data_IF_758095791203
#
_entry.id   IF_758095791203
#
_cell.length_a   1.000
_cell.length_b   1.000
_cell.length_c   1.000
_cell.angle_alpha   90.00
_cell.angle_beta   90.00
_cell.angle_gamma   90.00
#
_symmetry.space_group_name_H-M   'P 1'
#
loop_
_entity.id
_entity.type
_entity.pdbx_description
1 polymer ?
#
# COMPACT_ATOMS: atom_id res chain seq x y z
N UNK A 1 -1.99 -2.88 -24.08
CA UNK A 1 -2.94 -3.20 -24.52
C UNK A 1 -4.08 -3.85 -24.13
N UNK A 2 -5.35 -3.51 -24.48
CA UNK A 2 -6.47 -3.75 -23.49
C UNK A 2 -6.99 -4.89 -23.53
N UNK A 3 -6.40 -5.50 -23.69
CA UNK A 3 -6.48 -7.00 -23.95
C UNK A 3 -5.69 -7.56 -22.83
N UNK A 4 -4.73 -6.93 -21.99
CA UNK A 4 -4.22 -7.74 -20.83
C UNK A 4 -4.78 -7.38 -19.45
N UNK A 5 -5.54 -6.23 -19.51
CA UNK A 5 -6.13 -5.83 -18.11
C UNK A 5 -7.31 -6.76 -18.24
N UNK A 6 -7.89 -6.86 -19.36
CA UNK A 6 -9.12 -8.20 -19.91
C UNK A 6 -8.81 -9.60 -19.26
N UNK A 7 -7.04 -9.83 -19.36
CA UNK A 7 -6.46 -11.36 -19.16
C UNK A 7 -6.69 -11.16 -17.33
N UNK A 8 -6.00 -10.08 -16.74
CA UNK A 8 -5.63 -9.95 -15.60
C UNK A 8 -6.94 -9.51 -14.81
N UNK A 9 -7.77 -9.07 -15.28
CA UNK A 9 -9.40 -8.78 -14.78
C UNK A 9 -10.47 -10.31 -14.47
N UNK A 10 -9.87 -10.81 -15.85
CA UNK A 10 -10.40 -12.11 -16.17
C UNK A 10 -9.94 -13.08 -15.05
N UNK A 11 -8.77 -12.80 -14.58
CA UNK A 11 -7.87 -13.96 -13.43
C UNK A 11 -8.28 -14.04 -12.30
N UNK A 12 -8.46 -12.49 -12.22
CA UNK A 12 -8.83 -12.18 -10.71
C UNK A 12 -10.38 -12.11 -10.49
N UNK A 13 -11.15 -12.10 -11.19
CA UNK A 13 -12.40 -12.01 -11.02
C UNK A 13 -13.23 -13.80 -11.74
N UNK A 14 -12.33 -14.55 -12.45
CA UNK A 14 -13.56 -15.38 -12.76
C UNK A 14 -11.84 -16.71 -12.59
N UNK A 15 -11.00 -17.21 -12.33
CA UNK A 15 -9.67 -17.47 -12.15
C UNK A 15 -9.88 -17.54 -10.58
N UNK A 16 -9.41 -16.48 -10.08
CA UNK A 16 -9.06 -16.45 -8.35
C UNK A 16 -10.26 -17.30 -8.21
N UNK A 17 -11.15 -17.73 -8.31
CA UNK A 17 -12.36 -18.37 -7.84
C UNK A 17 -11.68 -19.94 -7.96
N UNK A 18 -10.90 -20.08 -9.06
CA UNK A 18 -10.39 -21.12 -9.26
C UNK A 18 -8.94 -21.67 -9.09
N UNK A 19 -8.31 -20.39 -8.34
CA UNK A 19 -6.94 -21.11 -8.03
C UNK A 19 -7.06 -21.84 -6.74
N UNK A 20 -5.73 -23.21 -6.77
CA UNK A 20 -5.57 -23.93 -5.93
C UNK A 20 -5.29 -22.79 -4.60
N UNK A 21 -6.02 -22.51 -2.98
CA UNK A 21 -4.65 -22.03 -2.09
C UNK A 21 -4.15 -22.36 -2.16
N UNK A 22 -3.09 -23.07 -2.41
CA UNK A 22 -1.58 -23.10 -2.08
C UNK A 22 -0.86 -22.06 -3.61
N UNK A 23 -1.44 -21.62 -4.62
CA UNK A 23 -0.78 -21.01 -5.48
C UNK A 23 -1.23 -19.20 -5.00
N UNK A 24 -2.56 -19.62 -4.43
CA UNK A 24 -2.78 -17.93 -3.90
C UNK A 24 -1.93 -17.11 -2.99
N UNK A 25 -1.64 -18.07 -1.97
CA UNK A 25 -0.58 -17.21 -0.97
C UNK A 25 0.55 -16.80 -1.55
N UNK A 26 1.58 -17.52 -2.28
CA UNK A 26 2.43 -17.28 -2.64
C UNK A 26 2.29 -15.76 -3.77
N UNK A 27 1.48 -15.91 -4.65
CA UNK A 27 0.63 -14.86 -5.56
C UNK A 27 1.18 -13.61 -4.50
N UNK A 28 0.21 -13.72 -4.08
CA UNK A 28 -0.10 -12.42 -2.49
C UNK A 28 0.60 -12.01 -2.06
N UNK A 29 1.96 -12.80 -1.61
CA UNK A 29 3.09 -12.24 -1.23
C UNK A 29 4.06 -11.50 -2.36
N UNK A 30 4.28 -11.80 -3.28
CA UNK A 30 5.06 -11.48 -4.65
C UNK A 30 4.23 -10.01 -5.02
N UNK A 31 3.18 -9.81 -5.17
CA UNK A 31 2.41 -8.62 -4.81
C UNK A 31 2.59 -7.53 -4.19
N UNK A 32 2.75 -7.70 -2.74
CA UNK A 32 2.46 -7.14 -1.77
C UNK A 32 3.96 -6.82 -1.65
N UNK A 33 5.25 -7.65 -2.31
CA UNK A 33 6.19 -7.19 -2.07
C UNK A 33 6.22 -6.08 -3.28
N UNK A 34 5.93 -6.33 -4.29
CA UNK A 34 5.88 -5.23 -5.65
C UNK A 34 5.19 -3.93 -5.38
N UNK A 35 4.38 -3.57 -4.36
CA UNK A 35 3.95 -2.50 -3.47
C UNK A 35 4.47 -1.71 -2.19
N UNK A 36 5.66 -2.86 -1.94
CA UNK A 36 6.44 -2.37 -0.83
C UNK A 36 8.01 -1.73 -2.08
N UNK A 37 8.50 -2.25 -3.03
CA UNK A 37 8.92 -1.93 -4.06
C UNK A 37 8.87 -0.62 -3.87
N UNK A 38 7.11 -0.12 -4.71
CA UNK A 38 6.84 0.85 -4.87
C UNK A 38 6.94 2.03 -4.66
N UNK A 39 6.90 1.61 -3.21
CA UNK A 39 6.99 2.91 -2.06
C UNK A 39 8.25 3.17 -1.88
N UNK A 40 9.35 2.10 -1.56
CA UNK A 40 10.97 2.42 -1.30
C UNK A 40 12.17 2.49 -2.98
N UNK A 41 11.19 1.95 -3.86
CA UNK A 41 12.28 1.98 -5.62
C UNK A 41 13.55 1.65 -4.77
N UNK A 42 13.75 0.78 -3.79
CA UNK A 42 14.95 0.35 -3.66
C UNK A 42 14.69 -1.39 -3.32
N UNK A 43 15.64 -2.31 -4.15
CA UNK A 43 15.53 -3.42 -3.73
C UNK A 43 16.13 -3.84 -2.34
N UNK A 44 17.41 -3.45 -1.93
CA UNK A 44 17.66 -3.33 -0.83
C UNK A 44 16.86 -2.75 0.52
N UNK A 45 16.46 -1.61 0.26
CA UNK A 45 15.00 -1.69 1.18
C UNK A 45 13.84 -2.45 1.28
N UNK A 46 13.71 -2.79 -0.01
CA UNK A 46 12.12 -3.73 0.52
C UNK A 46 12.47 -5.45 0.82
N UNK A 47 14.28 -5.43 0.81
CA UNK A 47 14.04 -6.47 1.24
C UNK A 47 14.45 -6.71 2.84
N UNK A 48 15.11 -5.50 3.27
CA UNK A 48 15.10 -5.46 4.91
C UNK A 48 13.74 -5.19 5.61
N UNK A 49 13.07 -4.90 4.77
CA UNK A 49 11.71 -4.50 5.34
C UNK A 49 10.67 -5.44 5.35
N UNK A 50 11.00 -6.62 4.92
CA UNK A 50 10.30 -7.94 3.98
C UNK A 50 11.22 -8.93 5.01
N UNK A 51 11.97 -8.61 5.08
CA UNK A 51 13.18 -9.62 6.36
C UNK A 51 13.38 -10.59 5.31
N UNK A 52 13.62 -10.71 3.78
CA UNK A 52 13.82 -11.33 3.15
C UNK A 52 15.65 -10.66 2.48
N UNK A 53 16.36 -11.66 2.01
CA UNK A 53 17.62 -11.23 1.08
C UNK A 53 16.92 -10.30 -0.71
N UNK A 54 17.80 -9.39 -0.82
CA UNK A 54 18.22 -8.56 -1.82
C UNK A 54 17.71 -9.82 -3.23
N UNK A 55 18.49 -10.86 -3.52
CA UNK A 55 18.33 -11.50 -4.25
C UNK A 55 17.06 -12.26 -4.72
N UNK A 56 16.60 -12.74 -3.28
CA UNK A 56 15.18 -13.12 -3.62
C UNK A 56 14.08 -12.25 -3.79
N UNK A 57 14.34 -11.15 -3.36
CA UNK A 57 13.42 -10.03 -3.62
C UNK A 57 13.47 -9.46 -4.94
N UNK A 58 14.40 -9.70 -5.88
CA UNK A 58 14.78 -9.49 -6.92
C UNK A 58 14.02 -10.47 -7.87
N UNK A 59 14.78 -12.01 -7.05
CA UNK A 59 14.43 -12.97 -8.05
C UNK A 59 12.85 -13.34 -7.86
N UNK A 60 11.89 -12.98 -6.82
CA UNK A 60 10.26 -12.85 -7.05
C UNK A 60 9.66 -12.05 -8.20
N UNK A 61 9.94 -11.07 -7.89
CA UNK A 61 9.94 -9.84 -8.63
C UNK A 61 10.43 -10.29 -10.67
N UNK A 62 11.15 -10.56 -11.20
CA UNK A 62 11.49 -11.57 -12.04
C UNK A 62 10.42 -12.80 -12.32
N UNK A 63 10.37 -13.53 -11.54
CA UNK A 63 9.29 -14.84 -11.58
C UNK A 63 8.13 -13.49 -11.55
N UNK A 64 7.00 -12.88 -11.28
CA UNK A 64 6.13 -12.31 -11.48
C UNK A 64 5.69 -11.56 -12.47
N UNK A 65 7.09 -11.34 -12.96
CA UNK A 65 6.79 -10.32 -14.62
C UNK A 65 6.62 -11.73 -15.70
N UNK A 66 7.52 -12.81 -15.34
CA UNK A 66 7.35 -13.79 -16.00
C UNK A 66 6.45 -14.55 -16.13
N UNK A 67 5.36 -14.71 -15.13
CA UNK A 67 3.91 -15.25 -14.75
C UNK A 67 2.90 -14.49 -15.36
N UNK A 68 3.33 -13.09 -15.34
CA UNK A 68 2.88 -12.17 -15.54
C UNK A 68 2.38 -11.89 -17.03
N UNK A 69 3.62 -12.12 -17.55
CA UNK A 69 4.03 -11.86 -19.16
C UNK A 69 4.59 -10.60 -19.46
N UNK A 70 4.65 -9.76 -18.31
CA UNK A 70 4.72 -7.86 -18.70
C UNK A 70 5.91 -7.68 -18.02
N UNK A 71 6.43 -6.98 -18.15
CA UNK A 71 7.69 -6.14 -17.17
C UNK A 71 6.64 -5.22 -16.08
N UNK A 72 7.12 -5.42 -14.93
CA UNK A 72 6.13 -4.72 -14.44
C UNK A 72 7.98 -3.64 -13.37
N UNK A 73 8.88 -3.70 -13.27
CA UNK A 73 9.74 -3.09 -12.66
C UNK A 73 10.80 -2.65 -14.05
N UNK A 74 11.30 -1.17 -13.79
CA UNK A 74 11.81 -0.18 -15.06
C UNK A 74 13.26 -0.61 -13.64
N UNK A 75 14.44 -1.37 -14.37
CA UNK A 75 15.88 -1.79 -13.43
C UNK A 75 16.52 -0.59 -14.53
N UNK A 76 17.03 0.50 -13.36
CA UNK A 76 18.59 0.64 -14.03
C UNK A 76 19.51 0.66 -12.92
N UNK A 77 20.85 1.22 -13.37
CA UNK A 77 22.01 1.42 -12.54
C UNK A 77 21.85 2.19 -11.61
N UNK A 78 21.11 3.25 -11.91
CA UNK A 78 20.71 4.59 -10.88
C UNK A 78 19.10 4.43 -10.09
N UNK A 79 18.72 3.75 -10.88
CA UNK A 79 17.13 3.63 -9.82
C UNK A 79 16.20 2.71 -10.26
N UNK A 80 15.23 2.28 -9.45
CA UNK A 80 14.19 1.67 -9.26
C UNK A 80 13.18 2.49 -9.92
N UNK A 81 12.22 1.88 -10.23
CA UNK A 81 10.87 2.62 -11.18
C UNK A 81 9.88 1.34 -11.55
N UNK A 82 8.55 1.64 -11.65
CA UNK A 82 7.62 1.05 -12.26
C UNK A 82 7.38 0.99 -13.41
N UNK A 83 6.86 -0.07 -14.23
CA UNK A 83 6.27 0.52 -15.82
C UNK A 83 4.92 0.77 -15.52
N UNK A 84 4.47 1.58 -16.38
CA UNK A 84 2.57 1.77 -16.36
C UNK A 84 2.44 0.15 -15.92
N UNK A 85 2.59 -0.61 -16.54
CA UNK A 85 1.63 -1.78 -15.96
C UNK A 85 1.81 -1.97 -14.50
N UNK A 86 3.19 -1.72 -14.15
CA UNK A 86 3.46 -1.97 -12.65
C UNK A 86 2.68 -1.32 -11.87
N UNK A 87 2.72 -0.10 -12.18
CA UNK A 87 2.04 1.22 -11.21
C UNK A 87 0.27 0.91 -11.22
N UNK A 88 -0.13 0.68 -12.63
CA UNK A 88 -1.62 -0.29 -12.50
C UNK A 88 -1.71 -1.34 -11.80
N UNK A 89 -1.18 -1.83 -11.79
CA UNK A 89 -1.58 -3.11 -11.00
C UNK A 89 -0.94 -2.90 -9.34
N UNK A 90 -0.28 -1.88 -8.77
CA UNK A 90 0.02 -1.54 -7.37
C UNK A 90 -1.20 -0.56 -7.09
N UNK A 91 -1.77 0.45 -7.71
CA UNK A 91 -2.60 1.19 -7.62
C UNK A 91 -3.89 0.27 -7.06
N UNK A 92 -4.15 -0.58 -8.47
CA UNK A 92 -5.51 -1.52 -8.17
C UNK A 92 -5.37 -2.18 -6.74
N UNK A 93 -4.28 -2.83 -6.22
CA UNK A 93 -3.82 -4.09 -5.55
C UNK A 93 -3.94 -3.15 -3.87
N UNK A 94 -3.48 -1.95 -3.72
CA UNK A 94 -3.20 -1.50 -2.73
C UNK A 94 -4.53 -1.45 -1.85
N UNK A 95 -5.90 -0.81 -2.48
CA UNK A 95 -7.09 -0.90 -1.68
C UNK A 95 -7.13 -2.38 -1.05
N UNK A 96 -6.80 -3.62 -1.94
CA UNK A 96 -7.16 -4.78 -1.27
C UNK A 96 -6.44 -4.86 -0.17
N UNK A 97 -4.87 -4.63 -0.31
CA UNK A 97 -4.06 -5.03 1.05
C UNK A 97 -4.26 -4.25 2.58
N UNK A 98 -4.92 -2.89 2.20
CA UNK A 98 -5.26 -1.75 2.75
C UNK A 98 -7.02 -2.90 4.15
N UNK A 99 -7.68 -3.01 3.05
CA UNK A 99 -8.91 -4.21 3.29
C UNK A 99 -8.66 -5.17 4.29
N UNK A 100 -7.52 -6.13 3.69
CA UNK A 100 -7.09 -7.16 4.41
C UNK A 100 -6.44 -6.44 5.66
N UNK A 101 -5.68 -5.37 6.04
CA UNK A 101 -5.04 -4.91 7.23
C UNK A 101 -6.16 -4.62 8.11
N UNK A 102 -7.15 -3.44 7.83
CA UNK A 102 -8.39 -3.16 8.59
C UNK A 102 -8.83 -4.69 8.97
N UNK A 103 -9.23 -5.65 8.32
CA UNK A 103 -10.34 -6.36 8.80
C UNK A 103 -9.29 -7.46 9.54
N UNK A 104 -8.04 -7.68 9.45
CA UNK A 104 -7.04 -8.52 10.49
C UNK A 104 -6.76 -7.64 11.84
N UNK A 105 -7.10 -6.20 11.89
CA UNK A 105 -6.74 -5.33 12.94
C UNK A 105 -8.50 -5.12 13.81
N UNK A 106 -9.64 -5.29 12.86
CA UNK A 106 -10.73 -5.09 13.80
C UNK A 106 -11.27 -6.39 14.54
N UNK A 107 -10.23 -7.80 13.86
CA UNK A 107 -10.33 -9.15 14.55
C UNK A 107 -9.60 -8.95 15.74
N UNK A 108 -8.76 -8.36 15.77
CA UNK A 108 -7.40 -7.73 17.01
C UNK A 108 -8.35 -7.02 17.91
N UNK A 109 -8.96 -5.95 17.42
CA UNK A 109 -9.52 -5.06 17.84
C UNK A 109 -11.17 -5.43 19.21
N UNK A 110 -11.63 -6.64 18.67
CA UNK A 110 -12.47 -7.41 19.64
C UNK A 110 -11.87 -7.74 20.60
N UNK A 111 -10.62 -7.42 20.97
CA UNK A 111 -9.98 -7.90 22.51
C UNK A 111 -10.12 -6.24 23.22
N UNK A 112 -10.69 -4.97 22.60
CA UNK A 112 -10.78 -4.05 23.42
C UNK A 112 -10.10 -2.99 23.90
N UNK A 113 -8.84 -3.17 22.90
CA UNK A 113 -7.61 -2.04 23.14
C UNK A 113 -7.44 -1.48 21.15
N UNK A 114 -8.04 0.02 21.88
CA UNK A 114 -8.32 0.80 20.06
C UNK A 114 -6.12 0.93 19.32
N UNK A 115 -6.20 0.00 18.11
CA UNK A 115 -4.36 0.26 17.99
C UNK A 115 -4.70 -0.35 16.47
N UNK A 116 -3.49 0.33 15.91
CA UNK A 116 -3.46 0.79 14.45
C UNK A 116 -2.71 1.81 14.05
N UNK A 117 -2.87 2.00 12.52
CA UNK A 117 -2.11 3.13 12.04
C UNK A 117 -3.07 4.06 10.94
N UNK A 118 -3.32 5.48 11.41
CA UNK A 118 -4.30 6.39 10.67
C UNK A 118 -3.58 7.41 10.21
N UNK A 119 -3.58 7.07 8.71
CA UNK A 119 -3.45 8.21 7.84
C UNK A 119 -4.23 9.58 7.27
N UNK A 120 -3.66 10.28 8.09
CA UNK A 120 -4.21 12.16 8.38
C UNK A 120 -3.45 12.84 7.33
N UNK A 121 -4.46 13.74 6.18
CA UNK A 121 -3.91 14.63 5.67
C UNK A 121 -4.53 16.13 6.18
N UNK A 122 -4.05 17.36 6.20
CA UNK A 122 -4.54 18.41 6.41
C UNK A 122 -3.57 19.55 6.20
N UNK A 123 -4.51 20.76 6.07
CA UNK A 123 -3.63 22.40 5.54
C UNK A 123 -1.89 22.48 6.38
N UNK A 124 -1.68 23.18 6.09
CA UNK A 124 -0.09 23.60 7.22
C UNK A 124 -0.20 23.72 7.63
N UNK A 125 -1.12 25.05 7.94
CA UNK A 125 -1.09 26.28 9.29
C UNK A 125 -2.08 25.24 10.31
N UNK A 126 -3.40 25.04 9.39
CA UNK A 126 -4.49 24.08 10.37
C UNK A 126 -4.06 22.61 11.85
N UNK A 127 -2.81 22.18 10.65
CA UNK A 127 -1.78 20.97 10.98
C UNK A 127 -0.99 21.02 12.16
N UNK A 128 -0.24 22.30 12.12
CA UNK A 128 0.36 23.18 12.62
C UNK A 128 0.15 23.34 14.36
N UNK A 129 -0.63 24.37 14.08
CA UNK A 129 -1.53 24.90 15.40
C UNK A 129 -2.43 23.74 16.26
N UNK A 130 -3.26 23.47 15.34
CA UNK A 130 -4.60 22.63 15.68
C UNK A 130 -4.55 21.43 16.10
N UNK A 131 -4.07 20.63 15.10
CA UNK A 131 -4.23 19.04 15.14
C UNK A 131 -3.25 18.56 15.62
N UNK A 132 -1.90 19.22 15.49
CA UNK A 132 -0.76 18.23 16.36
C UNK A 132 -0.76 18.44 17.70
N UNK A 133 -1.73 19.73 18.08
CA UNK A 133 -2.01 19.13 20.08
C UNK A 133 -2.45 18.34 20.05
N UNK A 134 -3.81 18.37 19.33
CA UNK A 134 -4.73 17.44 19.86
C UNK A 134 -4.37 16.16 19.50
N UNK A 135 -3.59 15.47 18.20
CA UNK A 135 -3.05 14.29 18.15
C UNK A 135 -2.25 14.11 19.14
N UNK A 136 -1.17 14.64 20.22
CA UNK A 136 -0.76 14.53 20.73
C UNK A 136 -1.34 14.14 22.20
N UNK A 137 -2.25 14.66 22.49
CA UNK A 137 -3.56 14.53 23.39
C UNK A 137 -3.69 13.19 23.73
N UNK A 138 -4.30 13.20 22.23
CA UNK A 138 -4.72 11.59 21.57
C UNK A 138 -3.78 10.52 21.87
N UNK A 139 -2.60 10.51 21.44
CA UNK A 139 -2.04 9.48 21.19
C UNK A 139 -1.47 8.83 23.04
N UNK A 140 -1.68 10.00 24.09
CA UNK A 140 -1.23 9.99 25.15
C UNK A 140 -2.48 8.94 25.66
N UNK A 141 -3.84 8.86 25.26
CA UNK A 141 -4.94 7.99 25.72
C UNK A 141 -4.77 6.71 25.11
N UNK A 142 -4.16 6.87 23.78
CA UNK A 142 -4.25 5.38 22.88
C UNK A 142 -2.87 4.97 21.97
N UNK A 143 -2.25 4.31 23.14
CA UNK A 143 -0.45 4.37 22.81
C UNK A 143 -0.62 3.24 21.56
N UNK A 144 -1.25 2.44 21.82
CA UNK A 144 -1.30 1.54 20.45
C UNK A 144 -1.51 2.05 19.34
N UNK A 145 -1.88 3.40 18.95
CA UNK A 145 -2.40 4.01 17.55
C UNK A 145 -0.95 4.74 17.18
N UNK A 146 -0.82 4.86 16.08
CA UNK A 146 0.12 5.17 15.23
C UNK A 146 -0.90 6.17 14.37
N UNK A 147 -0.29 7.85 13.87
CA UNK A 147 -0.77 8.75 13.39
C UNK A 147 0.57 8.89 12.28
N UNK A 148 0.13 9.00 10.88
CA UNK A 148 1.11 9.29 9.72
C UNK A 148 -0.22 10.76 9.39
N UNK A 149 0.36 12.12 10.00
CA UNK A 149 0.26 13.38 9.47
C UNK A 149 1.02 13.85 8.72
N UNK A 150 0.38 13.88 7.04
CA UNK A 150 0.84 14.67 6.26
C UNK A 150 -0.17 15.79 5.80
N UNK A 151 1.14 17.13 5.80
CA UNK A 151 0.71 18.16 5.98
C UNK A 151 0.87 18.94 4.84
N UNK A 152 -0.13 19.80 3.82
CA UNK A 152 -0.24 20.23 2.48
C UNK A 152 -1.43 20.97 1.84
N UNK A 153 -1.52 21.94 1.40
CA UNK A 153 -2.39 22.63 1.26
C UNK A 153 -3.31 22.06 -0.55
N UNK A 154 -2.34 20.96 -0.99
CA UNK A 154 -3.09 20.71 -2.35
C UNK A 154 -4.38 19.76 -2.05
N UNK A 155 -5.02 19.70 -2.53
CA UNK A 155 -6.21 18.53 -2.76
C UNK A 155 -5.81 17.37 -2.95
N UNK A 156 -6.19 16.70 -2.19
CA UNK A 156 -5.99 14.99 -2.73
C UNK A 156 -6.79 14.35 -2.73
N UNK A 157 -6.76 13.12 -3.43
CA UNK A 157 -7.39 11.58 -3.75
C UNK A 157 -7.25 10.77 -2.50
N UNK A 158 -8.45 10.85 -1.72
CA UNK A 158 -8.55 9.71 -0.28
C UNK A 158 -7.76 8.67 -0.78
N UNK A 159 -8.88 8.09 -2.21
CA UNK A 159 -8.98 6.58 -2.24
C UNK A 159 -7.40 6.66 -2.81
N UNK A 160 -6.96 7.20 -3.79
CA UNK A 160 -5.69 7.19 -4.66
C UNK A 160 -4.17 7.34 -3.94
N UNK A 161 -4.38 7.96 -2.77
CA UNK A 161 -3.23 8.56 -2.17
C UNK A 161 -2.92 7.60 -0.89
N UNK A 162 -4.37 6.94 -0.18
CA UNK A 162 -4.07 6.06 1.32
C UNK A 162 -4.13 6.48 2.08
N UNK A 163 -4.90 7.76 2.21
CA UNK A 163 -5.58 8.50 3.16
C UNK A 163 -6.32 7.79 3.68
N UNK A 164 -6.99 7.72 5.39
CA UNK A 164 -7.95 7.19 6.08
C UNK A 164 -9.19 8.88 6.28
N UNK A 165 -8.51 9.93 6.47
CA UNK A 165 -8.83 11.09 6.42
C UNK A 165 -8.59 12.09 6.14
N UNK A 166 -9.00 13.36 5.52
CA UNK A 166 -8.63 14.60 5.09
C UNK A 166 -9.43 15.80 6.14
N UNK A 167 -8.75 16.34 6.45
CA UNK A 167 -9.54 17.60 7.35
C UNK A 167 -9.18 18.63 6.39
N UNK A 168 -10.02 19.73 5.35
CA UNK A 168 -9.96 20.51 4.99
C UNK A 168 -10.80 21.60 5.39
N UNK A 169 -10.27 22.81 5.05
CA UNK A 169 -10.98 23.87 5.12
C UNK A 169 -12.03 24.47 3.77
N UNK A 170 -13.35 24.18 4.09
CA UNK A 170 -14.29 25.05 3.09
C UNK A 170 -14.80 26.51 3.46
N UNK A 171 -14.77 27.46 2.76
CA UNK A 171 -15.34 28.59 2.62
C UNK A 171 -16.82 28.06 2.12
N UNK A 172 -17.29 28.50 3.00
CA UNK A 172 -19.48 28.46 2.59
C UNK A 172 -19.30 29.68 2.28
#
# INVERSE_FOLDING_TARGET
>A
SPRFLITLFNLLNNEAATMPSDQLAPLVADLHLLTVLAATRSFTETARRLGVSKASASMRISELERTAGVLLVRRTTRSVGLTEAGQQLVNDMQPAFRRISESYSAARDLAGTPRGLIRLTAPVALGRQHLAPCIAAFLQQFPDIHIELELTDRFINLANEGFDLAIRHTNT
#
